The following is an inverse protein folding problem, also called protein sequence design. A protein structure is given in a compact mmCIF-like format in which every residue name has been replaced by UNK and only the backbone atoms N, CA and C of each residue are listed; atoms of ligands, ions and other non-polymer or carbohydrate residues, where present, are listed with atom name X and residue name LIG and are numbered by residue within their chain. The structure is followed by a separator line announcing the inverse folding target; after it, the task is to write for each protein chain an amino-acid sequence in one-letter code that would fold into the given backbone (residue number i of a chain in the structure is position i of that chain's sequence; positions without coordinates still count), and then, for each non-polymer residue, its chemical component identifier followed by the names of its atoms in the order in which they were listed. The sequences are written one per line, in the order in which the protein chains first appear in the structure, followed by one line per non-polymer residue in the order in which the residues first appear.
data_IF_233015862597
#
_entry.id   IF_233015862597
#
_cell.length_a   1.000
_cell.length_b   1.000
_cell.length_c   1.000
_cell.angle_alpha   90.00
_cell.angle_beta   90.00
_cell.angle_gamma   90.00
#
_symmetry.space_group_name_H-M   'P 1'
#
loop_
_entity.id
_entity.type
_entity.pdbx_description
1 polymer ?
#
# COMPACT_ATOMS: atom_id res chain seq x y z
N UNK A 1 -3.76 5.58 8.13
CA UNK A 1 -2.86 5.89 9.35
C UNK A 1 -2.92 7.02 9.84
N UNK A 2 -3.14 8.26 9.52
CA UNK A 2 -3.85 9.39 10.27
C UNK A 2 -4.57 9.25 11.10
N UNK A 3 -6.17 7.98 10.76
CA UNK A 3 -7.05 8.61 11.37
C UNK A 3 -6.94 7.64 13.11
N UNK A 4 -6.13 6.78 12.76
CA UNK A 4 -5.19 5.84 13.73
C UNK A 4 -4.32 6.80 14.67
N UNK A 5 -3.44 7.53 13.63
CA UNK A 5 -2.53 8.06 14.70
C UNK A 5 -3.23 9.09 15.45
N UNK A 6 -4.73 9.74 15.07
CA UNK A 6 -5.21 10.97 15.76
C UNK A 6 -6.17 9.94 16.89
N UNK A 7 -6.26 8.91 16.33
CA UNK A 7 -7.27 8.04 17.74
C UNK A 7 -5.98 7.20 18.59
N UNK A 8 -4.99 7.42 18.10
CA UNK A 8 -3.82 7.22 19.39
C UNK A 8 -3.20 8.21 19.73
N UNK A 9 -3.92 9.60 19.65
CA UNK A 9 -3.78 10.38 20.88
C UNK A 9 -2.03 11.80 20.20
N UNK A 10 -2.02 10.91 18.98
CA UNK A 10 -0.21 12.03 18.54
C UNK A 10 -0.79 13.77 18.95
N UNK A 11 0.04 14.55 18.77
CA UNK A 11 0.17 15.86 18.89
C UNK A 11 0.03 16.44 18.04
N UNK A 12 1.22 16.38 17.18
CA UNK A 12 0.49 16.53 15.20
C UNK A 12 1.10 15.93 14.14
N UNK A 13 0.24 15.59 13.14
CA UNK A 13 0.62 15.53 11.71
C UNK A 13 0.95 15.91 10.71
N UNK A 14 1.80 16.03 10.20
CA UNK A 14 1.99 16.73 8.69
C UNK A 14 2.25 15.98 7.76
N UNK A 15 1.53 16.64 6.97
CA UNK A 15 0.82 15.24 5.62
C UNK A 15 1.56 16.16 4.30
N UNK A 16 2.74 15.49 3.47
CA UNK A 16 2.88 15.95 2.22
C UNK A 16 2.34 14.93 1.09
N UNK A 17 1.46 15.23 0.01
CA UNK A 17 1.06 14.61 -0.62
C UNK A 17 0.95 15.34 -2.07
N UNK A 18 1.47 15.36 -3.50
CA UNK A 18 0.98 16.48 -4.31
C UNK A 18 -0.15 16.16 -4.91
N UNK A 19 -1.26 15.16 -4.53
CA UNK A 19 -2.87 14.83 -5.23
C UNK A 19 -2.63 14.38 -6.14
N UNK A 20 -1.86 13.93 -6.98
CA UNK A 20 -1.43 12.99 -8.14
C UNK A 20 -2.64 11.93 -8.40
N UNK A 21 -2.68 11.19 -7.06
CA UNK A 21 -3.77 10.46 -6.91
C UNK A 21 -4.62 10.32 -5.49
N UNK A 22 -3.77 11.05 -4.74
CA UNK A 22 -4.43 11.42 -3.14
C UNK A 22 -5.86 12.74 -3.21
N UNK A 23 -6.48 12.61 -2.86
CA UNK A 23 -7.24 13.42 -2.29
C UNK A 23 -7.44 13.94 -1.43
N UNK A 24 -7.98 15.46 -1.43
CA UNK A 24 -8.37 15.96 0.03
C UNK A 24 -9.48 15.07 1.20
N UNK A 25 -10.32 14.77 -0.32
CA UNK A 25 -11.74 14.01 0.37
C UNK A 25 -11.38 12.88 1.38
N UNK A 26 -10.23 12.37 0.63
CA UNK A 26 -9.77 10.86 1.81
C UNK A 26 -9.08 11.22 3.29
N UNK A 27 -9.17 12.72 3.65
CA UNK A 27 -8.72 13.54 4.48
C UNK A 27 -9.81 14.32 5.20
N UNK A 28 -10.54 14.39 4.67
CA UNK A 28 -12.08 15.41 5.13
C UNK A 28 -12.17 15.41 6.68
N UNK A 29 -12.35 14.21 7.32
CA UNK A 29 -12.32 14.31 8.84
C UNK A 29 -11.54 14.42 9.26
N UNK A 30 -10.00 14.18 9.01
CA UNK A 30 -8.62 14.15 9.57
C UNK A 30 -8.45 15.69 9.59
N UNK A 31 -9.02 16.10 8.37
CA UNK A 31 -8.36 17.76 8.52
C UNK A 31 -9.22 18.73 9.06
N UNK A 32 -10.10 18.41 9.35
CA UNK A 32 -10.89 19.07 10.64
C UNK A 32 -10.10 19.05 12.46
N UNK A 33 -9.72 18.35 12.54
CA UNK A 33 -8.72 18.11 13.77
C UNK A 33 -7.55 19.05 13.25
N UNK A 34 -7.40 20.22 14.59
CA UNK A 34 -6.75 20.91 14.29
C UNK A 34 -5.07 20.29 14.51
N UNK A 35 -4.20 19.07 15.00
CA UNK A 35 -3.35 18.46 14.82
C UNK A 35 -2.91 18.35 13.61
N UNK A 36 -3.96 18.61 12.51
CA UNK A 36 -3.09 17.43 11.24
C UNK A 36 -3.62 18.89 10.10
N UNK A 37 -2.27 18.99 9.47
CA UNK A 37 -1.79 19.58 8.56
C UNK A 37 -1.63 18.65 6.92
N UNK A 38 -1.84 19.71 5.97
CA UNK A 38 -1.88 19.12 4.54
C UNK A 38 -0.81 19.96 4.19
N UNK A 39 0.58 20.00 3.44
CA UNK A 39 0.89 20.67 2.40
C UNK A 39 1.13 20.24 0.85
N UNK A 40 0.20 20.41 0.25
CA UNK A 40 0.52 19.96 -1.47
C UNK A 40 1.65 20.17 -1.91
N UNK A 41 2.77 18.99 -2.24
CA UNK A 41 4.33 19.23 -2.53
C UNK A 41 4.39 17.94 -2.69
N UNK A 42 5.51 17.86 -3.60
CA UNK A 42 6.73 16.81 -3.88
C UNK A 42 7.74 16.30 -3.48
N UNK A 43 7.77 14.86 -3.23
CA UNK A 43 8.80 14.22 -2.54
C UNK A 43 10.15 14.81 -3.19
N UNK A 44 9.83 14.73 -4.20
CA UNK A 44 11.08 15.87 -5.09
C UNK A 44 11.87 16.43 -4.43
N UNK A 45 10.94 17.90 -3.75
CA UNK A 45 11.41 18.61 -3.51
C UNK A 45 12.07 18.61 -1.97
N UNK A 46 13.50 18.85 -2.13
CA UNK A 46 14.65 18.45 -1.12
C UNK A 46 13.93 19.34 0.36
N UNK A 47 14.09 20.75 -0.14
CA UNK A 47 13.31 21.77 0.73
C UNK A 47 12.37 21.45 1.89
N UNK A 48 11.38 21.59 0.79
CA UNK A 48 9.64 21.18 1.25
C UNK A 48 10.25 19.56 2.35
N UNK A 49 10.48 18.75 1.81
CA UNK A 49 11.17 17.51 2.35
C UNK A 49 11.83 18.12 3.93
N UNK A 50 12.60 18.59 3.86
CA UNK A 50 13.72 19.12 4.72
C UNK A 50 12.91 19.60 5.99
N UNK A 51 11.97 20.75 5.72
CA UNK A 51 11.54 21.80 6.45
C UNK A 51 9.92 20.63 7.63
N UNK A 52 9.59 19.66 6.01
CA UNK A 52 8.46 19.39 7.28
C UNK A 52 8.88 18.18 8.05
N UNK A 53 10.41 17.48 7.44
CA UNK A 53 10.98 16.55 8.67
C UNK A 53 11.12 16.92 9.92
N UNK A 54 11.36 17.96 9.98
CA UNK A 54 12.09 18.95 10.96
C UNK A 54 11.23 18.84 12.28
N UNK A 55 11.81 18.21 13.67
CA UNK A 55 11.43 18.61 14.92
C UNK A 55 9.58 17.12 14.70
N UNK A 56 10.03 16.33 13.34
CA UNK A 56 8.90 15.08 13.87
C UNK A 56 9.91 14.06 14.53
N UNK A 57 9.56 13.19 15.13
CA UNK A 57 8.92 12.01 15.97
C UNK A 57 9.31 11.02 14.82
N UNK A 58 8.46 10.56 14.64
CA UNK A 58 8.33 9.55 13.71
C UNK A 58 7.93 10.25 11.97
N UNK A 59 8.39 9.04 11.20
CA UNK A 59 8.15 9.14 9.58
C UNK A 59 7.67 8.39 9.26
N UNK A 60 6.48 8.26 8.25
CA UNK A 60 6.10 7.34 7.65
C UNK A 60 5.92 7.60 6.15
N UNK A 61 6.77 6.20 5.44
CA UNK A 61 7.18 7.17 4.28
C UNK A 61 6.12 5.81 3.04
N UNK A 62 4.76 6.55 2.45
CA UNK A 62 3.82 6.02 2.10
C UNK A 62 3.71 6.45 0.81
N UNK A 63 4.34 7.58 0.24
CA UNK A 63 4.64 8.29 -1.18
C UNK A 63 5.52 7.17 -2.29
N UNK A 64 4.61 6.74 -3.38
CA UNK A 64 4.78 5.85 -4.23
C UNK A 64 3.91 6.61 -5.66
N UNK A 65 4.25 5.82 -7.13
CA UNK A 65 4.31 5.69 -7.85
C UNK A 65 3.58 3.98 -8.47
N UNK A 66 2.39 3.90 -8.72
CA UNK A 66 1.85 3.00 -9.54
C UNK A 66 3.13 1.93 -10.56
N UNK A 67 2.85 0.51 -10.23
CA UNK A 67 3.46 -0.09 -11.47
C UNK A 67 3.26 -0.21 -12.41
N UNK A 68 1.87 0.20 -13.11
CA UNK A 68 1.30 0.45 -14.64
C UNK A 68 1.81 1.83 -15.05
N UNK A 69 1.95 3.31 -13.99
CA UNK A 69 2.47 3.96 -14.44
C UNK A 69 4.18 4.35 -14.62
N UNK A 70 4.76 3.33 -13.97
CA UNK A 70 6.23 2.69 -14.03
C UNK A 70 6.69 2.35 -15.42
N UNK A 71 5.65 1.85 -16.26
CA UNK A 71 5.55 1.38 -17.29
C UNK A 71 5.60 2.45 -18.66
N UNK A 72 5.11 3.95 -18.39
CA UNK A 72 4.53 4.31 -19.25
C UNK A 72 5.43 5.85 -18.75
N UNK A 73 5.75 5.99 -17.84
CA UNK A 73 7.18 6.96 -17.46
C UNK A 73 8.00 6.59 -16.40
N UNK A 74 8.98 5.82 -16.66
CA UNK A 74 9.99 4.95 -15.87
C UNK A 74 11.12 6.18 -15.36
N UNK A 75 10.65 7.23 -16.06
CA UNK A 75 12.25 7.97 -15.35
C UNK A 75 11.27 8.80 -14.30
N UNK A 76 10.12 9.67 -14.38
CA UNK A 76 9.46 10.42 -13.45
C UNK A 76 9.18 9.17 -12.28
N UNK A 77 9.35 7.78 -12.60
CA UNK A 77 8.24 7.08 -11.42
C UNK A 77 10.00 6.89 -10.54
N UNK A 78 11.16 6.25 -11.35
CA UNK A 78 12.64 6.54 -10.99
C UNK A 78 13.25 7.68 -9.79
N UNK A 79 12.76 8.93 -10.31
CA UNK A 79 12.62 10.02 -9.79
C UNK A 79 11.72 9.82 -8.17
N UNK A 80 10.71 9.81 -8.58
CA UNK A 80 9.89 9.74 -7.43
C UNK A 80 10.54 8.78 -6.01
N UNK A 81 9.88 7.15 -6.79
CA UNK A 81 10.80 6.17 -5.58
C UNK A 81 12.09 6.08 -5.29
N UNK A 82 12.86 6.44 -6.13
CA UNK A 82 14.00 6.58 -5.68
C UNK A 82 14.46 8.22 -5.38
N UNK A 83 14.63 8.76 -5.81
CA UNK A 83 15.33 10.54 -5.68
C UNK A 83 14.11 10.68 -4.27
N UNK A 84 13.17 10.51 -4.47
CA UNK A 84 12.08 11.19 -3.24
C UNK A 84 12.26 10.56 -2.21
N UNK A 85 12.56 9.49 -2.27
CA UNK A 85 12.93 8.08 -0.86
C UNK A 85 14.19 8.87 -0.32
N UNK A 86 15.37 9.07 -1.41
CA UNK A 86 16.43 9.36 -0.82
C UNK A 86 16.40 10.60 0.34
N UNK A 87 15.67 11.79 -0.55
CA UNK A 87 15.47 13.31 0.22
C UNK A 87 14.82 12.62 1.13
N UNK A 88 13.60 12.00 1.75
CA UNK A 88 13.46 11.76 3.06
C UNK A 88 13.98 11.35 3.68
N UNK A 89 14.49 10.34 3.40
CA UNK A 89 15.71 9.17 4.75
C UNK A 89 16.80 10.01 4.90
N UNK A 90 17.34 10.95 4.09
CA UNK A 90 18.68 11.86 4.27
C UNK A 90 18.06 13.21 5.50
N UNK A 91 16.64 13.66 5.29
CA UNK A 91 16.10 14.45 6.19
C UNK A 91 15.78 13.85 7.19
N UNK A 92 15.44 12.74 7.51
CA UNK A 92 14.89 12.14 8.32
C UNK A 92 16.13 11.65 9.52
N UNK A 93 17.54 11.29 8.75
CA UNK A 93 18.56 10.78 9.73
C UNK A 93 19.54 11.99 10.06
N UNK A 94 19.36 13.51 9.23
CA UNK A 94 19.88 14.65 9.57
C UNK A 94 18.93 15.39 10.76
N UNK A 95 17.50 15.28 10.73
CA UNK A 95 16.93 15.85 11.95
C UNK A 95 16.64 14.72 13.01
N UNK A 96 17.79 13.40 12.85
CA UNK A 96 17.23 12.31 14.48
C UNK A 96 16.32 12.05 14.72
N UNK A 97 15.18 11.76 13.31
CA UNK A 97 13.63 11.18 13.53
C UNK A 97 14.23 9.85 14.49
N UNK A 98 13.40 9.54 15.31
CA UNK A 98 13.26 8.57 16.57
C UNK A 98 13.10 7.24 15.35
N UNK A 99 12.04 7.49 14.52
CA UNK A 99 11.91 6.03 13.69
C UNK A 99 10.90 6.34 12.44
N UNK A 100 11.66 5.30 11.18
CA UNK A 100 10.58 5.78 10.13
C UNK A 100 10.44 4.88 9.69
N UNK A 101 9.07 4.16 9.07
CA UNK A 101 8.36 3.10 8.66
C UNK A 101 8.46 3.27 7.31
N UNK A 102 8.49 2.42 6.28
CA UNK A 102 9.05 2.70 5.30
C UNK A 102 8.04 1.86 4.15
N UNK A 103 6.78 1.75 3.45
CA UNK A 103 6.09 1.08 2.84
C UNK A 103 7.32 0.33 1.73
N UNK A 104 7.30 -0.93 1.77
CA UNK A 104 7.88 -1.74 0.67
C UNK A 104 6.52 -2.22 -0.12
N UNK A 105 7.00 -3.27 -1.26
CA UNK A 105 6.12 -4.75 -1.61
C UNK A 105 6.38 -5.68 -1.51
N UNK A 106 5.13 -6.70 -1.63
CA UNK A 106 5.50 -7.92 -2.03
C UNK A 106 6.22 -7.82 -3.47
N UNK A 107 6.20 -6.91 -4.11
CA UNK A 107 6.85 -6.75 -5.66
C UNK A 107 8.37 -6.96 -5.79
N UNK A 108 8.91 -6.99 -4.42
CA UNK A 108 10.41 -7.45 -4.55
C UNK A 108 10.87 -8.65 -4.60
N UNK A 109 9.85 -9.84 -4.42
CA UNK A 109 10.35 -11.06 -5.10
C UNK A 109 9.25 -11.42 -6.08
N UNK A 110 9.21 -10.65 -7.15
CA UNK A 110 8.68 -10.70 -8.54
C UNK A 110 8.36 -12.23 -8.61
N UNK A 111 8.80 -13.32 -9.30
CA UNK A 111 8.20 -14.66 -9.40
C UNK A 111 8.71 -15.52 -7.84
N UNK A 112 8.37 -15.38 -6.64
CA UNK A 112 8.17 -15.93 -5.70
C UNK A 112 8.58 -17.56 -6.29
N UNK A 113 9.24 -18.36 -5.37
CA UNK A 113 9.59 -19.60 -6.08
C UNK A 113 8.47 -20.53 -4.55
N UNK A 114 8.73 -19.97 -3.33
CA UNK A 114 8.55 -20.11 -2.16
C UNK A 114 6.96 -20.15 -1.59
N UNK A 115 6.48 -20.99 -1.30
CA UNK A 115 4.93 -20.24 -0.30
C UNK A 115 4.61 -20.86 0.73
N UNK A 116 4.55 -20.54 1.94
CA UNK A 116 4.45 -18.84 1.72
C UNK A 116 6.01 -18.39 1.68
N UNK A 117 5.86 -16.97 1.03
CA UNK A 117 7.32 -16.44 1.19
C UNK A 117 7.34 -15.64 2.38
N UNK A 118 8.72 -16.01 2.39
CA UNK A 118 9.11 -15.44 3.82
C UNK A 118 10.12 -14.29 3.22
N UNK A 119 10.37 -13.04 4.27
CA UNK A 119 10.86 -11.97 4.44
C UNK A 119 12.52 -12.56 4.08
N UNK A 120 12.79 -13.93 4.04
CA UNK A 120 14.02 -14.06 3.84
C UNK A 120 14.07 -14.41 2.08
N UNK A 121 13.38 -14.31 1.28
CA UNK A 121 13.18 -14.99 -0.14
C UNK A 121 13.90 -13.98 -0.84
N UNK A 122 15.03 -14.13 -2.34
CA UNK A 122 15.82 -13.05 -3.47
C UNK A 122 15.01 -12.57 -3.97
N UNK A 123 15.24 -11.36 -4.12
CA UNK A 123 14.66 -10.35 -4.92
C UNK A 123 14.68 -10.89 -6.66
N UNK A 124 15.39 -11.69 -6.62
CA UNK A 124 16.57 -11.80 -8.11
C UNK A 124 15.37 -12.26 -9.54
N UNK A 125 14.26 -12.49 -9.08
CA UNK A 125 13.55 -12.97 -9.73
C UNK A 125 12.05 -12.13 -10.15
N UNK A 126 12.59 -10.49 -9.34
CA UNK A 126 12.09 -9.23 -10.16
C UNK A 126 12.33 -9.09 -11.80
N UNK A 127 10.90 -9.11 -11.94
CA UNK A 127 10.87 -7.86 -13.39
C UNK A 127 10.51 -6.47 -13.90
N UNK A 128 10.10 -6.42 -13.27
CA UNK A 128 9.94 -4.60 -12.59
C UNK A 128 10.74 -3.71 -11.92
N UNK A 129 11.12 -2.71 -12.43
CA UNK A 129 11.29 -1.40 -12.17
C UNK A 129 10.64 -1.09 -11.02
N UNK A 130 9.51 -1.43 -10.69
CA UNK A 130 8.83 -0.77 -9.33
C UNK A 130 9.55 -1.47 -8.07
N UNK A 131 9.14 -3.24 -8.37
CA UNK A 131 10.19 -3.70 -7.31
C UNK A 131 11.49 -3.37 -7.20
N UNK A 132 12.29 -3.13 -8.46
CA UNK A 132 13.84 -2.74 -8.75
C UNK A 132 14.10 -1.75 -7.43
N UNK A 133 13.84 -1.04 -7.33
CA UNK A 133 13.33 0.33 -6.65
C UNK A 133 12.85 0.22 -5.63
N UNK A 134 12.10 -0.75 -5.17
CA UNK A 134 11.77 -0.85 -3.64
C UNK A 134 13.00 -1.73 -3.00
N UNK A 135 13.63 -2.78 -3.86
CA UNK A 135 14.92 -3.34 -3.28
C UNK A 135 15.75 -2.41 -2.69
N UNK A 136 15.88 -1.16 -3.98
CA UNK A 136 17.26 -0.39 -3.40
C UNK A 136 17.02 0.30 -2.59
N UNK A 137 15.36 0.77 -2.17
CA UNK A 137 15.26 1.44 -0.74
C UNK A 137 15.10 1.22 0.46
N UNK A 138 15.08 -0.40 0.44
CA UNK A 138 15.47 -1.27 1.18
C UNK A 138 16.87 -1.20 1.90
N UNK A 139 17.66 -1.60 1.09
CA UNK A 139 18.86 -1.24 0.95
C UNK A 139 19.79 -0.05 1.50
N UNK A 140 19.20 0.90 0.81
CA UNK A 140 18.77 2.36 1.40
C UNK A 140 19.05 2.69 3.19
N UNK A 141 17.66 1.90 3.33
CA UNK A 141 17.27 2.20 4.60
C UNK A 141 18.64 1.57 5.66
N UNK A 142 19.06 0.36 4.89
CA UNK A 142 19.91 -0.45 5.67
C UNK A 142 21.13 0.46 5.77
N UNK A 143 21.32 1.10 4.59
CA UNK A 143 22.91 1.82 4.88
C UNK A 143 22.67 3.18 5.47
N UNK A 144 21.73 3.53 5.54
CA UNK A 144 21.29 5.48 6.71
C UNK A 144 21.59 4.56 7.60
N UNK A 145 21.02 3.24 8.33
CA UNK A 145 21.19 3.12 9.76
C UNK A 145 22.47 2.38 9.84
N UNK A 146 23.70 2.35 9.01
CA UNK A 146 24.79 1.47 9.94
C UNK A 146 25.73 3.04 9.44
N UNK A 147 25.49 4.03 9.01
CA UNK A 147 26.17 5.24 8.52
C UNK A 147 25.67 6.19 9.57
N UNK A 148 24.26 6.11 9.84
CA UNK A 148 23.84 7.94 10.84
C UNK A 148 22.75 7.27 12.07
N UNK A 149 22.72 5.62 12.01
CA UNK A 149 22.27 5.27 13.19
C UNK A 149 20.39 5.36 13.14
N UNK A 150 20.12 5.70 11.54
CA UNK A 150 18.49 6.04 11.33
C UNK A 150 17.77 5.07 11.90
N UNK A 151 17.05 4.42 12.65
CA UNK A 151 16.23 3.62 12.91
C UNK A 151 14.97 3.39 11.80
N UNK A 152 14.11 2.30 11.67
CA UNK A 152 13.82 1.92 10.26
C UNK A 152 12.54 0.87 10.52
N UNK A 153 12.00 0.31 10.66
CA UNK A 153 10.60 -0.33 9.92
C UNK A 153 10.04 -0.52 8.48
N UNK A 154 10.34 -1.51 7.50
CA UNK A 154 9.67 -1.81 6.39
C UNK A 154 9.36 -2.56 6.55
N UNK A 155 7.61 -2.08 5.31
CA UNK A 155 6.66 -2.65 5.43
C UNK A 155 6.22 -3.45 4.31
N UNK A 156 6.29 -4.87 3.93
CA UNK A 156 6.26 -5.26 2.60
C UNK A 156 4.66 -5.63 2.51
N UNK A 157 4.00 -4.62 1.67
CA UNK A 157 2.52 -4.98 1.66
C UNK A 157 1.85 -5.83 0.60
N UNK A 158 1.19 -7.15 0.92
CA UNK A 158 0.98 -7.59 -0.27
C UNK A 158 -0.49 -6.72 -1.14
N UNK A 159 -1.33 -7.34 -1.27
CA UNK A 159 -2.30 -6.81 -2.04
C UNK A 159 -3.60 -6.11 -1.50
N UNK A 160 -3.50 -4.72 -0.91
CA UNK A 160 -4.37 -3.86 -0.41
C UNK A 160 -5.14 -3.69 -1.02
N UNK A 161 -6.45 -3.56 0.05
CA UNK A 161 -7.66 -2.80 -0.36
C UNK A 161 -8.60 -2.23 0.48
N UNK A 162 -9.83 -1.70 0.38
CA UNK A 162 -10.58 -1.52 0.67
C UNK A 162 -10.92 0.47 0.68
N UNK A 163 -11.64 0.88 1.54
CA UNK A 163 -12.35 2.20 1.60
C UNK A 163 -10.72 3.44 1.21
N UNK A 164 -11.10 4.67 0.67
CA UNK A 164 -10.47 5.18 -0.34
C UNK A 164 -9.38 4.87 -1.22
N UNK A 165 -9.52 3.70 -1.74
CA UNK A 165 -9.07 3.34 -3.31
C UNK A 165 -9.68 4.20 -3.79
N UNK A 166 -8.23 4.44 -5.04
CA UNK A 166 -8.80 5.30 -6.28
C UNK A 166 -9.96 4.78 -7.48
N UNK A 167 -10.94 5.16 -7.24
CA UNK A 167 -12.07 5.06 -8.08
C UNK A 167 -12.17 6.05 -9.46
N UNK A 168 -11.66 7.07 -9.36
CA UNK A 168 -11.31 7.48 -10.57
C UNK A 168 -10.27 7.72 -11.32
N UNK A 169 -8.80 7.16 -11.20
CA UNK A 169 -7.97 6.99 -12.21
C UNK A 169 -8.11 6.07 -13.57
N UNK A 170 -7.37 6.02 -14.69
CA UNK A 170 -7.07 5.15 -15.78
C UNK A 170 -6.72 3.97 -15.16
N UNK A 171 -6.21 3.64 -14.28
CA UNK A 171 -5.78 2.40 -13.73
C UNK A 171 -6.18 1.82 -11.99
N UNK A 172 -7.69 1.80 -12.31
CA UNK A 172 -8.09 1.49 -11.33
C UNK A 172 -8.00 0.02 -10.94
N UNK A 173 -7.98 -0.23 -9.34
CA UNK A 173 -7.62 -1.75 -9.08
C UNK A 173 -8.74 -2.65 -9.86
N UNK A 174 -8.68 -4.60 -9.75
CA UNK A 174 -9.83 -4.62 -10.41
C UNK A 174 -11.31 -5.05 -9.81
N UNK A 175 -10.96 -5.03 -8.16
CA UNK A 175 -12.24 -4.62 -7.39
C UNK A 175 -12.94 -3.53 -7.81
N UNK A 176 -12.53 -2.15 -8.14
CA UNK A 176 -12.84 -0.88 -8.35
C UNK A 176 -14.08 -1.33 -9.89
N UNK A 177 -13.31 -1.96 -10.96
CA UNK A 177 -13.47 -2.15 -11.86
C UNK A 177 -14.74 -3.31 -12.02
N UNK A 178 -14.35 -4.24 -11.42
CA UNK A 178 -15.58 -4.97 -10.98
C UNK A 178 -17.15 -4.44 -10.42
N UNK A 179 -17.24 -3.80 -9.66
CA UNK A 179 -18.18 -2.90 -9.11
C UNK A 179 -18.99 -2.29 -10.00
N UNK A 180 -18.04 -1.66 -10.87
CA UNK A 180 -18.65 -1.02 -11.97
C UNK A 180 -19.26 -1.65 -12.69
N UNK A 181 -18.49 -2.78 -13.35
CA UNK A 181 -19.47 -3.54 -14.29
C UNK A 181 -20.90 -3.86 -13.51
N UNK A 182 -20.38 -4.88 -12.44
CA UNK A 182 -21.77 -5.43 -11.98
C UNK A 182 -23.01 -4.33 -11.32
N UNK A 183 -22.73 -2.92 -11.34
CA UNK A 183 -23.63 -1.98 -11.13
C UNK A 183 -24.28 -1.73 -12.12
N UNK A 184 -23.24 -1.87 -13.61
CA UNK A 184 -23.62 -1.88 -15.54
C UNK A 184 -24.36 -2.52 -15.53
N UNK A 185 -24.70 -3.93 -14.94
CA UNK A 185 -25.91 -5.22 -15.35
C UNK A 185 -24.33 -6.02 -15.85
N UNK A 186 -23.17 -5.67 -15.81
CA UNK A 186 -22.37 -6.42 -16.58
C UNK A 186 -21.57 -7.44 -15.47
N UNK A 187 -21.21 -8.84 -16.53
CA UNK A 187 -20.03 -9.40 -15.22
C UNK A 187 -18.30 -9.24 -15.08
N UNK A 188 -18.47 -9.48 -13.70
CA UNK A 188 -16.89 -9.00 -13.56
C UNK A 188 -16.04 -9.72 -14.62
N UNK A 189 -15.13 -9.44 -15.45
CA UNK A 189 -14.36 -10.15 -16.19
C UNK A 189 -13.24 -10.01 -15.68
N UNK A 190 -12.61 -11.72 -15.71
CA UNK A 190 -11.57 -12.20 -14.95
C UNK A 190 -10.66 -12.87 -16.49
N UNK A 191 -9.31 -12.30 -16.85
CA UNK A 191 -7.92 -12.43 -17.55
C UNK A 191 -7.35 -13.87 -17.31
N UNK A 192 -7.54 -14.75 -18.11
CA UNK A 192 -7.25 -16.40 -18.08
C UNK A 192 -8.57 -17.03 -16.97
N UNK A 193 -8.28 -18.18 -16.74
CA UNK A 193 -9.01 -19.00 -15.81
C UNK A 193 -9.14 -18.21 -14.60
N UNK A 194 -8.70 -17.42 -13.90
CA UNK A 194 -8.86 -16.55 -12.71
C UNK A 194 -8.42 -18.15 -11.53
N UNK A 195 -7.93 -18.73 -12.19
CA UNK A 195 -7.09 -19.61 -10.96
C UNK A 195 -5.52 -19.04 -10.11
N UNK A 196 -5.40 -17.81 -10.41
CA UNK A 196 -4.07 -17.20 -10.04
C UNK A 196 -4.84 -16.76 -8.53
N UNK A 197 -3.82 -16.66 -7.16
CA UNK A 197 -3.82 -16.36 -6.42
C UNK A 197 -3.02 -15.22 -5.44
N UNK A 198 -3.59 -14.58 -4.60
CA UNK A 198 -3.25 -13.21 -4.21
C UNK A 198 -3.71 -13.34 -2.46
N UNK A 199 -2.69 -12.51 -1.93
CA UNK A 199 -3.20 -12.51 -0.31
C UNK A 199 -3.26 -10.88 -0.67
N UNK A 200 -4.74 -10.80 0.20
CA UNK A 200 -5.27 -9.42 0.01
C UNK A 200 -5.57 -8.93 1.69
N UNK A 201 -5.05 -7.78 1.95
CA UNK A 201 -4.84 -6.93 3.44
C UNK A 201 -5.93 -5.98 3.07
N UNK A 202 -6.36 -6.40 4.11
CA UNK A 202 -7.49 -4.65 4.55
C UNK A 202 -7.12 -3.44 5.12
N UNK A 203 -7.33 -1.92 4.16
CA UNK A 203 -6.62 -0.87 4.06
C UNK A 203 -6.38 -0.61 6.13
N UNK A 204 -7.39 -0.64 6.45
CA UNK A 204 -6.97 -0.61 8.15
C UNK A 204 -6.20 -1.49 9.10
N UNK A 205 -5.97 -2.59 8.61
CA UNK A 205 -4.44 -3.62 8.72
C UNK A 205 -3.49 -3.35 8.77
N UNK A 206 -3.40 -2.86 7.82
CA UNK A 206 -2.30 -1.68 7.12
C UNK A 206 -1.72 -0.87 7.85
N UNK A 207 -3.18 -0.09 8.28
CA UNK A 207 -2.74 0.95 8.87
C UNK A 207 -2.01 1.37 10.41
N UNK A 208 -2.95 -0.22 10.85
CA UNK A 208 -2.30 -0.98 12.44
C UNK A 208 -1.32 -1.29 12.19
N UNK A 209 -0.41 -1.64 10.94
CA UNK A 209 0.50 -2.84 11.27
C UNK A 209 1.92 -1.23 11.43
N UNK A 210 1.46 -0.19 10.41
CA UNK A 210 2.24 0.70 10.43
C UNK A 210 2.66 1.69 12.02
N UNK A 211 1.61 1.48 12.71
CA UNK A 211 1.53 2.06 14.46
C UNK A 211 1.92 0.90 15.08
N UNK A 212 2.08 -0.07 14.90
CA UNK A 212 2.59 -1.27 15.43
C UNK A 212 3.94 -1.28 15.02
N UNK A 213 4.42 -0.92 13.95
CA UNK A 213 5.74 -0.96 13.98
C UNK A 213 6.72 0.38 14.42
N UNK A 214 5.53 1.62 14.14
CA UNK A 214 6.58 2.67 15.18
C UNK A 214 6.37 2.71 16.74
N UNK A 215 5.44 2.16 17.12
CA UNK A 215 5.43 1.62 18.83
C UNK A 215 6.15 0.81 19.29
N UNK A 216 6.55 -0.25 18.00
CA UNK A 216 7.54 -1.45 18.50
C UNK A 216 9.39 -0.91 18.69
N UNK A 217 9.78 -2.12 19.47
CA UNK A 217 11.15 -1.67 20.34
C UNK A 217 11.70 -2.06 19.15
N UNK A 218 11.71 -2.23 17.66
CA UNK A 218 12.20 -2.55 16.75
C UNK A 218 13.47 -1.64 16.30
N UNK A 219 14.21 -1.55 15.93
CA UNK A 219 15.00 -0.17 15.16
C UNK A 219 15.77 -0.61 13.97
N UNK A 220 15.71 -2.18 13.13
CA UNK A 220 15.83 -2.41 12.01
C UNK A 220 15.13 -3.65 12.15
N UNK A 221 13.82 -3.67 10.81
CA UNK A 221 13.34 -4.77 10.41
C UNK A 221 12.64 -4.52 9.56
N UNK A 222 12.32 -5.66 8.50
CA UNK A 222 11.39 -5.64 7.44
C UNK A 222 9.99 -6.95 7.51
N UNK A 223 9.44 -6.65 7.20
CA UNK A 223 8.40 -7.44 7.27
C UNK A 223 7.18 -7.40 6.57
N UNK A 224 6.67 -8.82 6.07
CA UNK A 224 5.68 -9.11 5.43
C UNK A 224 4.31 -8.62 5.96
N UNK A 225 3.36 -7.59 5.17
CA UNK A 225 2.11 -7.37 6.11
C UNK A 225 1.04 -7.83 4.63
N UNK A 226 0.27 -8.75 5.39
CA UNK A 226 -0.38 -9.57 4.30
C UNK A 226 -2.03 -10.08 5.30
N UNK A 227 -2.21 -10.35 4.79
CA UNK A 227 -3.96 -11.50 5.82
C UNK A 227 -3.30 -12.88 5.86
N UNK A 228 -2.15 -13.59 5.38
CA UNK A 228 -1.62 -14.95 5.36
C UNK A 228 -2.95 -15.77 4.37
N UNK A 229 -3.29 -15.47 3.99
CA UNK A 229 -4.93 -16.49 3.78
C UNK A 229 -4.79 -16.22 2.32
N UNK A 230 -4.53 -17.42 1.13
CA UNK A 230 -4.47 -17.26 -0.15
C UNK A 230 -5.61 -17.21 -1.10
N UNK A 231 -6.05 -16.32 -2.01
CA UNK A 231 -7.64 -15.59 -2.69
C UNK A 231 -7.60 -15.98 -3.80
N UNK A 232 -8.12 -16.80 -4.66
CA UNK A 232 -8.15 -16.88 -5.91
C UNK A 232 -8.90 -15.59 -6.71
N UNK A 233 -8.48 -15.29 -7.68
CA UNK A 233 -9.34 -14.08 -8.44
C UNK A 233 -10.78 -14.58 -8.99
N UNK A 234 -10.81 -15.84 -9.16
CA UNK A 234 -12.42 -16.53 -8.92
C UNK A 234 -13.02 -16.27 -7.94
N UNK A 235 -12.66 -16.68 -6.96
CA UNK A 235 -12.90 -16.38 -5.20
C UNK A 235 -13.45 -15.29 -4.86
N UNK A 236 -12.54 -14.24 -4.99
CA UNK A 236 -12.52 -13.35 -5.27
C UNK A 236 -13.86 -12.38 -5.45
N UNK A 237 -14.10 -12.47 -6.85
CA UNK A 237 -15.21 -12.34 -7.78
C UNK A 237 -16.72 -12.62 -7.34
N UNK A 238 -16.60 -13.92 -6.94
CA UNK A 238 -17.51 -14.88 -6.12
C UNK A 238 -17.90 -13.79 -4.86
N UNK A 239 -16.85 -13.53 -4.30
CA UNK A 239 -17.33 -13.25 -2.76
C UNK A 239 -17.67 -11.69 -3.00
N UNK A 240 -17.60 -10.71 -4.00
CA UNK A 240 -17.77 -9.84 -4.36
C UNK A 240 -18.98 -9.68 -4.98
N UNK A 241 -19.64 -10.55 -5.75
CA UNK A 241 -20.85 -10.88 -6.18
C UNK A 241 -21.58 -11.08 -5.27
N UNK A 242 -22.14 -12.05 -4.22
CA UNK A 242 -22.19 -12.36 -2.95
C UNK A 242 -22.35 -10.79 -1.82
N UNK A 243 -21.37 -10.20 -1.80
CA UNK A 243 -21.25 -9.10 -1.35
C UNK A 243 -22.37 -7.73 -1.78
N UNK A 244 -22.05 -7.56 -3.14
CA UNK A 244 -22.84 -7.15 -3.83
C UNK A 244 -24.61 -7.25 -4.23
N UNK A 245 -25.26 -8.66 -3.41
CA UNK A 245 -26.20 -8.98 -4.15
C UNK A 245 -26.59 -9.44 -5.14
N UNK A 246 -25.71 -9.72 -6.38
CA UNK A 246 -25.70 -9.82 -7.30
C UNK A 246 -25.74 -11.13 -8.36
N UNK A 247 -26.93 -11.89 -9.01
CA UNK A 247 -26.57 -13.17 -9.86
C UNK A 247 -25.62 -13.30 -10.88
N UNK A 248 -25.00 -12.06 -11.58
CA UNK A 248 -24.49 -11.96 -12.21
C UNK A 248 -23.19 -13.54 -12.47
N UNK A 249 -23.22 -14.04 -13.54
CA UNK A 249 -21.78 -14.99 -13.37
C UNK A 249 -20.53 -14.20 -14.06
N UNK A 250 -19.01 -14.71 -13.56
CA UNK A 250 -17.91 -14.34 -14.15
C UNK A 250 -17.76 -14.67 -15.73
N UNK A 251 -17.29 -13.43 -16.05
CA UNK A 251 -17.05 -13.77 -17.61
C UNK A 251 -15.11 -13.47 -17.77
N UNK A 252 -15.00 -14.71 -18.55
CA UNK A 252 -13.44 -14.52 -18.79
C UNK A 252 -13.12 -14.30 -20.06
N UNK A 253 -12.21 -12.98 -19.71
CA UNK A 253 -11.15 -13.00 -21.44
C UNK A 253 -10.32 -13.80 -21.42
N UNK A 254 -9.03 -13.41 -22.80
CA UNK A 254 -7.90 -14.15 -23.25
C UNK A 254 -7.09 -13.54 -22.23
N UNK A 255 -6.06 -14.53 -21.83
CA UNK A 255 -5.18 -13.94 -20.37
C UNK A 255 -3.96 -12.88 -20.99
N UNK A 256 -3.42 -12.17 -20.24
CA UNK A 256 -2.87 -11.14 -20.07
C UNK A 256 -1.64 -11.80 -20.30
N UNK A 257 -0.77 -11.03 -21.28
CA UNK A 257 0.80 -11.12 -21.12
C UNK A 257 1.27 -10.37 -20.38
N UNK A 258 0.75 -9.78 -19.22
CA UNK A 258 1.62 -8.44 -18.49
C UNK A 258 1.50 -9.14 -17.32
N UNK A 259 2.19 -9.38 -16.41
CA UNK A 259 2.58 -9.63 -14.89
C UNK A 259 2.37 -11.03 -14.97
N UNK A 260 3.63 -11.79 -15.10
CA UNK A 260 3.60 -13.35 -14.55
C UNK A 260 2.97 -14.03 -13.12
N UNK A 261 2.99 -13.42 -12.11
CA UNK A 261 2.51 -13.62 -10.87
C UNK A 261 1.54 -14.24 -11.06
N UNK A 262 1.39 -15.96 -10.81
CA UNK A 262 0.52 -16.60 -10.66
C UNK A 262 -0.22 -16.63 -8.99
N UNK A 263 0.87 -16.52 -7.98
CA UNK A 263 0.62 -16.70 -7.36
C UNK A 263 1.58 -15.75 -5.57
N UNK A 264 0.94 -15.41 -5.27
CA UNK A 264 1.24 -14.50 -3.62
C UNK A 264 0.59 -14.93 -2.05
N UNK A 265 1.56 -15.45 -1.82
CA UNK A 265 1.01 -16.11 -0.07
C UNK A 265 1.99 -15.27 0.58
N UNK A 266 1.90 -14.54 1.89
CA UNK A 266 2.95 -14.31 2.56
C UNK A 266 3.13 -14.97 3.62
N UNK A 267 4.25 -15.60 4.23
CA UNK A 267 4.38 -15.87 5.23
C UNK A 267 4.44 -14.16 6.71
N UNK A 268 3.86 -14.24 7.29
CA UNK A 268 3.63 -12.93 8.22
C UNK A 268 3.98 -13.32 9.70
N UNK A 269 4.39 -14.52 10.17
CA UNK A 269 5.26 -14.91 11.15
C UNK A 269 5.95 -13.84 11.99
N UNK A 270 6.98 -13.09 11.34
CA UNK A 270 8.25 -12.31 11.88
C UNK A 270 7.43 -10.76 12.00
N UNK A 271 6.27 -10.50 11.46
CA UNK A 271 5.23 -9.58 11.61
C UNK A 271 4.60 -10.03 12.90
N UNK A 272 3.83 -11.25 13.45
CA UNK A 272 3.10 -11.53 14.23
C UNK A 272 4.29 -11.37 15.65
N UNK A 273 5.16 -12.07 15.48
CA UNK A 273 6.39 -12.65 16.73
C UNK A 273 6.58 -10.93 17.12
N UNK A 274 7.51 -9.94 16.05
CA UNK A 274 8.13 -8.87 16.39
C UNK A 274 7.49 -7.57 16.50
N UNK A 275 5.92 -7.51 16.34
CA UNK A 275 5.20 -6.06 15.99
C UNK A 275 3.97 -6.30 16.72
N UNK A 276 3.64 -7.56 16.76
CA UNK A 276 2.06 -7.87 17.21
C UNK A 276 1.22 -7.95 16.17
N UNK A 277 1.46 -8.01 15.17
CA UNK A 277 0.66 -7.41 13.85
C UNK A 277 -0.01 -9.15 13.57
N UNK A 278 -1.47 -9.08 13.43
CA UNK A 278 -2.43 -10.06 12.91
C UNK A 278 -3.16 -9.51 11.90
N UNK A 279 -3.65 -9.86 10.73
CA UNK A 279 -4.80 -9.35 10.25
C UNK A 279 -5.64 -9.56 11.05
N UNK A 280 -6.91 -8.57 11.22
CA UNK A 280 -8.46 -8.62 12.18
C UNK A 280 -9.34 -8.52 11.20
N UNK A 281 -8.95 -7.97 9.67
CA UNK A 281 -10.64 -8.31 9.14
C UNK A 281 -10.46 -8.70 8.23
N UNK A 282 -11.42 -9.85 8.18
CA UNK A 282 -11.50 -10.85 6.96
C UNK A 282 -12.06 -10.66 5.64
N UNK A 283 -11.66 -11.01 4.46
CA UNK A 283 -12.02 -10.69 3.32
C UNK A 283 -13.14 -10.50 3.00
N UNK A 284 -15.37 -10.95 3.30
CA UNK A 284 -16.27 -10.67 3.37
C UNK A 284 -16.31 -9.41 3.90
N UNK A 285 -15.84 -9.50 4.93
CA UNK A 285 -16.17 -8.30 5.78
C UNK A 285 -15.46 -6.86 5.64
N UNK A 286 -14.36 -7.06 4.87
CA UNK A 286 -13.80 -6.11 4.48
C UNK A 286 -14.02 -5.56 2.63
N UNK A 287 -14.60 -6.38 1.99
CA UNK A 287 -15.19 -6.24 0.72
C UNK A 287 -16.73 -5.57 1.08
N UNK A 288 -17.40 -5.85 2.17
CA UNK A 288 -18.36 -4.74 2.70
C UNK A 288 -18.35 -3.70 2.61
N UNK A 289 -17.57 -3.26 3.83
CA UNK A 289 -17.28 -1.93 3.96
C UNK A 289 -16.65 -1.36 2.54
N UNK A 290 -15.74 -1.77 2.14
CA UNK A 290 -15.30 -1.41 0.34
C UNK A 290 -16.63 -0.96 -0.19
N UNK A 291 -17.62 -1.96 -0.74
CA UNK A 291 -18.46 -2.03 -1.44
C UNK A 291 -19.85 -0.67 -0.69
N UNK A 292 -19.75 -0.33 0.99
CA UNK A 292 -20.46 0.73 1.37
C UNK A 292 -19.84 2.02 0.93
N UNK A 293 -18.74 1.95 1.46
CA UNK A 293 -17.70 3.13 1.23
C UNK A 293 -18.10 3.86 -0.77
N UNK A 294 -18.03 2.92 -1.32
CA UNK A 294 -17.47 2.93 -2.92
C UNK A 294 -19.13 3.56 -3.27
N UNK A 295 -20.17 2.72 -2.97
CA UNK A 295 -21.67 3.54 -2.96
C UNK A 295 -22.01 4.68 -2.64
N UNK A 296 -21.73 5.34 -1.58
CA UNK A 296 -21.66 6.85 -1.15
C UNK A 296 -20.52 7.44 -1.99
N UNK A 297 -19.48 7.16 -2.10
CA UNK A 297 -18.44 8.07 -3.09
C UNK A 297 -19.10 8.22 -4.28
N UNK A 298 -19.11 7.12 -4.99
CA UNK A 298 -19.22 7.78 -6.39
C UNK A 298 -20.61 8.24 -7.24
N UNK A 299 -21.38 8.42 -5.57
CA UNK A 299 -22.66 9.62 -5.76
C UNK A 299 -22.11 10.94 -5.55
N UNK A 300 -21.13 11.38 -4.93
CA UNK A 300 -20.56 12.66 -4.17
C UNK A 300 -19.62 13.42 -5.20
N UNK A 301 -18.89 12.49 -6.51
CA UNK A 301 -18.72 12.71 -7.88
C UNK A 301 -19.68 13.41 -8.74
N UNK A 302 -20.94 12.98 -8.57
CA UNK A 302 -21.96 13.06 -9.79
C UNK A 302 -22.78 14.48 -9.30
N UNK A 303 -22.79 15.14 -8.15
CA UNK A 303 -22.67 16.75 -8.56
C UNK A 303 -21.97 17.78 -8.34
#
# INVERSE_FOLDING_TARGET
IVDQLLAAGVGEVRILDNLVRGRRGNLRDALADPRVSLVVGDIRDVDTVNDLTKGCDLVFHQAAIRITQYAEEPRLALEVLVDGTFNLVEAAAAHKVDKLVAASSASIYGLAEEFPTTERHHPWNNDTLYGAAKVFNEGLLTSFRAMQGLNYVVLRYFNVYGPRMDIHGLYTEVLIRWMQRIVAGQPPLIFGDGAQTMDFAFTTDIARANLLAAASDVNEGVYNIASGVETSLRGLADALLETMGSDLEVEHGPERAVNGVTRRLADITAAERDLGFRAEVDLHTGLRQLVDWWQVERHLDSE
#
